data_IF_570857052157
#
_entry.id   IF_570857052157
#
_cell.length_a   1.000
_cell.length_b   1.000
_cell.length_c   1.000
_cell.angle_alpha   90.00
_cell.angle_beta   90.00
_cell.angle_gamma   90.00
#
_symmetry.space_group_name_H-M   'P 1'
#
loop_
_entity.id
_entity.type
_entity.pdbx_description
1 polymer ?
#
# COMPACT_ATOMS: atom_id res chain seq x y z
N UNK A 1 10.34 -7.96 -5.96
CA UNK A 1 10.24 -7.42 -4.92
C UNK A 1 11.31 -6.50 -4.85
N UNK A 2 11.76 -5.53 -5.18
CA UNK A 2 12.32 -4.39 -4.81
C UNK A 2 12.34 -3.87 -3.31
N UNK A 3 13.44 -4.41 -2.43
CA UNK A 3 13.10 -4.08 -0.44
C UNK A 3 12.63 -2.83 -0.83
N UNK A 4 11.88 -1.70 -1.20
CA UNK A 4 11.58 -0.81 -0.77
C UNK A 4 10.12 -0.60 -1.10
N UNK A 5 9.47 -0.43 0.12
CA UNK A 5 7.48 -0.49 -0.10
C UNK A 5 7.09 1.23 -1.08
N UNK A 6 8.16 2.49 -0.69
CA UNK A 6 7.63 3.21 -1.83
C UNK A 6 7.98 2.97 -2.94
N UNK A 7 8.76 2.01 -3.49
CA UNK A 7 9.04 1.82 -5.26
C UNK A 7 8.31 1.05 -5.26
N UNK A 8 7.04 -0.20 -4.86
CA UNK A 8 6.30 -1.06 -4.89
C UNK A 8 5.05 -0.17 -5.17
N UNK A 9 4.83 0.56 -4.19
CA UNK A 9 3.87 1.91 -4.22
C UNK A 9 3.83 2.68 -5.83
N UNK A 10 4.85 3.26 -5.85
CA UNK A 10 4.88 3.88 -7.65
C UNK A 10 4.65 2.80 -8.41
N UNK A 11 5.09 1.62 -8.28
CA UNK A 11 4.77 0.25 -9.26
C UNK A 11 3.07 -0.03 -9.40
N UNK A 12 2.51 0.92 -8.21
CA UNK A 12 1.18 0.31 -8.11
C UNK A 12 0.54 1.50 -8.75
N UNK A 13 1.03 3.01 -8.54
CA UNK A 13 0.48 4.31 -9.36
C UNK A 13 0.44 4.04 -10.71
N UNK A 14 1.39 3.95 -10.97
CA UNK A 14 1.67 3.27 -12.57
C UNK A 14 1.10 2.30 -13.50
N UNK A 15 0.69 1.22 -12.72
CA UNK A 15 -0.70 0.26 -12.87
C UNK A 15 0.48 -0.53 -12.95
N UNK A 16 1.59 -1.00 -13.11
CA UNK A 16 2.51 -2.21 -13.41
C UNK A 16 2.94 -3.15 -12.58
N UNK A 17 1.65 -3.07 -11.29
CA UNK A 17 1.28 -4.14 -9.87
C UNK A 17 -0.04 -3.61 -9.70
N UNK A 18 -0.32 -5.00 -9.46
CA UNK A 18 -1.57 -4.98 -9.13
C UNK A 18 -1.59 -4.77 -7.21
N UNK A 19 -1.19 -5.68 -6.31
CA UNK A 19 -1.14 -5.70 -5.14
C UNK A 19 -0.07 -5.65 -4.69
N UNK A 20 0.23 -4.88 -3.72
CA UNK A 20 1.69 -4.78 -2.98
C UNK A 20 1.08 -5.01 -1.25
N UNK A 21 2.35 -5.82 -0.67
CA UNK A 21 1.82 -6.48 0.85
C UNK A 21 3.41 -6.01 1.21
N UNK A 22 3.37 -5.42 2.40
CA UNK A 22 4.87 -5.50 2.96
C UNK A 22 4.67 -5.14 4.60
N UNK A 23 5.20 -6.32 5.12
CA UNK A 23 5.29 -6.13 6.88
C UNK A 23 6.37 -5.67 7.10
N UNK A 24 6.05 -4.97 8.23
CA UNK A 24 7.53 -4.52 8.68
C UNK A 24 8.32 -3.09 8.35
N UNK A 25 7.64 -1.93 7.73
CA UNK A 25 8.97 -1.42 7.18
C UNK A 25 9.51 -0.57 8.23
N UNK A 26 10.67 -0.13 8.09
CA UNK A 26 11.85 0.25 9.41
C UNK A 26 11.41 1.97 10.15
N UNK A 27 9.64 2.46 8.92
CA UNK A 27 9.45 3.46 9.84
C UNK A 27 8.34 4.21 8.91
N UNK A 28 7.60 4.81 9.76
CA UNK A 28 6.35 5.54 8.92
C UNK A 28 6.39 6.46 7.43
N UNK A 29 7.54 6.86 7.28
CA UNK A 29 8.10 7.85 6.43
C UNK A 29 7.80 7.03 5.05
N UNK A 30 8.00 5.75 4.84
CA UNK A 30 8.17 5.03 3.59
C UNK A 30 6.89 5.07 2.95
N UNK A 31 5.95 4.60 3.89
CA UNK A 31 4.74 4.59 3.81
C UNK A 31 3.87 5.71 3.49
N UNK A 32 4.12 6.61 4.88
CA UNK A 32 3.06 8.09 3.81
C UNK A 32 3.75 8.59 2.84
N UNK A 33 5.08 8.71 2.22
CA UNK A 33 5.04 8.82 0.82
C UNK A 33 4.04 8.61 0.09
N UNK A 34 4.23 6.55 -0.14
CA UNK A 34 3.72 5.89 -0.96
C UNK A 34 2.54 6.20 -0.77
N UNK A 35 1.56 6.39 0.30
CA UNK A 35 0.06 6.36 0.71
C UNK A 35 -0.65 7.63 -0.38
N UNK A 36 -0.44 9.06 0.06
CA UNK A 36 -0.85 10.06 -0.69
C UNK A 36 -0.46 9.54 -2.51
N UNK A 37 0.52 9.00 -3.09
CA UNK A 37 0.84 9.04 -4.77
C UNK A 37 -0.12 7.78 -4.77
N UNK A 38 0.10 6.83 -4.12
CA UNK A 38 -1.45 5.51 -4.37
C UNK A 38 -2.62 6.23 -4.23
N UNK A 39 -3.13 7.16 -3.39
CA UNK A 39 -4.47 7.73 -3.29
C UNK A 39 -4.72 8.91 -4.23
N UNK A 40 -3.97 9.46 -4.82
CA UNK A 40 -3.93 10.37 -6.04
C UNK A 40 -4.32 9.52 -7.11
N UNK A 41 -3.29 8.23 -7.42
CA UNK A 41 -3.44 7.36 -8.23
C UNK A 41 -5.01 6.90 -8.15
N UNK A 42 -5.68 7.12 -7.14
CA UNK A 42 -7.10 6.49 -7.15
C UNK A 42 -7.07 4.80 -6.40
N UNK A 43 -6.14 4.41 -6.26
CA UNK A 43 -5.55 3.13 -5.35
C UNK A 43 -5.87 3.41 -3.85
N UNK A 44 -5.64 2.32 -2.71
CA UNK A 44 -6.53 2.20 -1.38
C UNK A 44 -5.31 1.66 -0.99
N UNK A 45 -4.76 2.21 0.32
CA UNK A 45 -3.95 1.27 1.34
C UNK A 45 -5.11 0.66 2.71
N UNK A 46 -4.65 -0.13 2.77
CA UNK A 46 -5.67 -1.20 4.27
C UNK A 46 -4.87 -2.10 4.82
N UNK A 47 -4.71 -2.16 5.83
CA UNK A 47 -4.25 -3.37 6.74
C UNK A 47 -4.78 -5.08 6.77
N UNK A 48 -4.22 -5.72 6.13
CA UNK A 48 -4.96 -6.72 5.87
C UNK A 48 -5.19 -7.95 7.17
N UNK A 49 -4.83 -7.17 8.39
CA UNK A 49 -5.68 -7.45 9.48
C UNK A 49 -7.11 -6.92 10.12
N UNK A 50 -7.55 -6.13 8.90
CA UNK A 50 -8.99 -5.66 8.92
C UNK A 50 -9.04 -4.46 9.89
N UNK A 51 -7.74 -3.99 10.16
CA UNK A 51 -7.85 -2.43 11.18
C UNK A 51 -7.64 -1.34 10.18
N UNK A 52 -8.71 -0.17 10.65
CA UNK A 52 -7.99 1.29 10.16
C UNK A 52 -6.54 1.57 9.80
N UNK A 53 -5.82 1.60 8.29
CA UNK A 53 -4.67 1.95 8.21
C UNK A 53 -4.19 2.99 9.51
N UNK A 54 -3.40 2.72 10.35
CA UNK A 54 -2.48 3.80 11.13
C UNK A 54 -0.98 3.37 10.78
N UNK A 55 -0.61 4.91 10.52
CA UNK A 55 0.07 5.16 9.51
C UNK A 55 1.30 4.72 10.98
N UNK A 56 1.27 5.08 12.19
CA UNK A 56 2.21 5.01 13.38
C UNK A 56 2.37 3.34 13.89
N UNK A 57 1.52 2.96 13.42
CA UNK A 57 1.46 1.61 13.79
C UNK A 57 3.08 0.80 12.27
N UNK A 58 3.61 -0.32 12.48
CA UNK A 58 4.49 -0.77 12.18
C UNK A 58 3.50 -2.07 11.67
N UNK A 59 2.21 -1.62 11.41
CA UNK A 59 1.34 -2.65 11.22
C UNK A 59 1.35 -2.97 9.47
N UNK A 60 1.66 -4.28 9.29
CA UNK A 60 1.45 -4.56 7.66
C UNK A 60 0.76 -3.77 7.13
N UNK A 61 1.13 -3.06 5.90
CA UNK A 61 0.27 -2.29 4.96
C UNK A 61 -0.03 -3.45 3.31
N UNK A 62 -1.00 -3.19 3.11
CA UNK A 62 -1.76 -3.52 1.62
C UNK A 62 -2.01 -2.82 1.23
N UNK A 63 -1.84 -2.59 -0.20
CA UNK A 63 -1.83 -1.72 -1.23
C UNK A 63 -3.18 -2.47 -2.65
N UNK A 64 -4.00 -1.88 -3.52
CA UNK A 64 -4.87 -2.25 -4.28
C UNK A 64 -5.62 -1.29 -4.95
N UNK A 65 -5.38 -2.03 -6.19
CA UNK A 65 -5.91 -0.94 -7.68
C UNK A 65 -7.41 -0.95 -6.91
N UNK A 66 -8.45 0.24 -7.47
CA UNK A 66 -9.47 0.71 -7.39
C UNK A 66 -10.29 -0.63 -7.48
N UNK A 67 -9.84 -0.91 -9.15
CA UNK A 67 -10.60 -1.83 -9.57
C UNK A 67 -11.00 -3.37 -8.76
N UNK A 68 -9.37 -3.92 -8.01
CA UNK A 68 -9.93 -5.39 -7.93
C UNK A 68 -9.82 -5.60 -6.04
N UNK A 69 -10.51 -4.06 -5.65
CA UNK A 69 -11.04 -4.08 -3.94
C UNK A 69 -12.20 -5.28 -4.45
N UNK A 70 -13.30 -5.23 -4.90
CA UNK A 70 -14.34 -5.93 -5.52
C UNK A 70 -14.49 -7.32 -5.37
N UNK A 71 -12.72 -7.95 -5.97
CA UNK A 71 -13.12 -9.39 -6.34
C UNK A 71 -12.42 -10.45 -4.91
N UNK A 72 -12.16 -9.03 -3.82
CA UNK A 72 -11.23 -9.96 -2.33
C UNK A 72 -12.57 -10.21 -1.62
N UNK A 73 -13.81 -9.51 -1.24
CA UNK A 73 -14.86 -10.26 -0.63
C UNK A 73 -15.84 -11.36 -1.15
#
# INVERSE_FOLDING_TARGET
MTGSLALNLCGIACGRIDLCYEAGFGGPWDVAGGAVIVEEAGGVLFDPSGKDFDITSSSTSSCVKPFTKGCFY
#
